data_IF_540012041440
#
_entry.id   IF_540012041440
#
_cell.length_a   1.000
_cell.length_b   1.000
_cell.length_c   1.000
_cell.angle_alpha   90.00
_cell.angle_beta   90.00
_cell.angle_gamma   90.00
#
_symmetry.space_group_name_H-M   'P 1'
#
loop_
_entity.id
_entity.type
_entity.pdbx_description
1 polymer ?
#
# COMPACT_ATOMS: atom_id res chain seq x y z
N UNK A 1 15.93 -11.17 19.22
CA UNK A 1 14.81 -10.49 18.60
C UNK A 1 14.09 -10.90 17.49
N UNK A 2 12.59 -10.96 17.31
CA UNK A 2 12.10 -11.39 15.61
C UNK A 2 11.74 -10.39 14.86
N UNK A 3 12.45 -10.17 14.02
CA UNK A 3 12.47 -8.43 13.28
C UNK A 3 10.92 -9.30 12.47
N UNK A 4 10.02 -9.29 12.74
CA UNK A 4 8.54 -9.34 12.17
C UNK A 4 8.51 -8.79 10.49
N UNK A 5 8.96 -7.59 10.71
CA UNK A 5 8.45 -6.70 9.39
C UNK A 5 9.52 -6.14 8.65
N UNK A 6 10.61 -7.18 8.77
CA UNK A 6 12.07 -7.08 8.19
C UNK A 6 11.67 -7.09 6.25
N UNK A 7 10.63 -7.92 5.89
CA UNK A 7 10.54 -8.25 4.54
C UNK A 7 10.08 -7.12 4.05
N UNK A 8 9.37 -6.17 4.83
CA UNK A 8 8.66 -5.09 4.23
C UNK A 8 9.41 -4.15 4.48
N UNK A 9 9.87 -3.63 5.90
CA UNK A 9 11.06 -2.59 6.23
C UNK A 9 12.14 -2.54 5.13
N UNK A 10 12.66 -3.45 4.59
CA UNK A 10 13.48 -3.34 3.30
C UNK A 10 13.26 -2.55 2.57
N UNK A 11 12.36 -1.61 2.03
CA UNK A 11 11.65 -1.11 1.31
C UNK A 11 12.08 0.06 1.17
N UNK A 12 11.92 0.69 2.83
CA UNK A 12 12.05 2.16 3.30
C UNK A 12 13.29 3.04 2.54
N UNK A 13 14.61 2.92 1.90
CA UNK A 13 15.59 3.41 1.07
C UNK A 13 14.62 3.57 -0.41
N UNK A 14 14.42 2.73 -0.29
CA UNK A 14 13.69 2.73 -2.11
C UNK A 14 13.02 3.17 -2.14
N UNK A 15 11.88 3.21 -1.44
CA UNK A 15 10.55 4.56 -1.70
C UNK A 15 10.85 5.97 -1.43
N UNK A 16 12.03 6.08 -0.82
CA UNK A 16 12.71 7.41 -0.69
C UNK A 16 13.18 7.97 -1.88
N UNK A 17 13.86 7.23 -2.80
CA UNK A 17 14.90 7.82 -4.11
C UNK A 17 13.92 7.42 -5.25
N UNK A 18 13.29 6.50 -5.93
CA UNK A 18 12.59 5.93 -6.85
C UNK A 18 11.48 6.66 -7.58
N UNK A 19 11.22 6.50 -8.55
CA UNK A 19 10.00 6.82 -9.39
C UNK A 19 8.53 5.41 -8.84
N UNK A 20 7.63 5.71 -8.60
CA UNK A 20 6.73 4.79 -8.10
C UNK A 20 6.11 4.30 -9.26
N UNK A 21 5.74 4.70 -10.15
CA UNK A 21 5.10 4.06 -11.45
C UNK A 21 4.65 5.64 -12.51
N UNK A 22 4.25 5.10 -13.70
CA UNK A 22 3.78 6.38 -14.53
C UNK A 22 2.19 5.89 -15.47
N UNK A 23 1.79 6.99 -15.30
CA UNK A 23 0.16 6.29 -15.77
C UNK A 23 0.67 6.48 -17.57
N UNK A 24 0.03 4.96 -17.77
CA UNK A 24 -0.44 4.92 -19.45
C UNK A 24 -1.27 5.59 -19.57
N UNK A 25 -1.75 6.14 -20.53
CA UNK A 25 -2.73 6.81 -20.92
C UNK A 25 -2.79 6.79 -22.62
N UNK A 26 -3.52 5.99 -23.51
CA UNK A 26 -3.73 5.68 -24.71
C UNK A 26 -4.19 7.22 -25.04
N UNK A 27 -3.07 7.09 -26.14
CA UNK A 27 -3.85 8.58 -26.99
C UNK A 27 -3.59 8.16 -28.68
N UNK A 28 -3.44 7.11 -29.11
CA UNK A 28 -3.57 6.46 -30.15
C UNK A 28 -4.67 5.63 -30.50
N UNK A 29 -5.52 4.84 -29.62
CA UNK A 29 -6.69 4.43 -30.73
C UNK A 29 -8.01 5.40 -30.63
N UNK A 30 -9.17 5.31 -30.86
CA UNK A 30 -10.15 6.28 -31.18
C UNK A 30 -11.25 5.82 -30.71
N UNK A 31 -11.44 4.83 -30.30
CA UNK A 31 -12.06 4.03 -29.81
C UNK A 31 -13.23 3.32 -30.62
N UNK A 32 -13.07 2.99 -31.63
CA UNK A 32 -13.73 2.30 -32.77
C UNK A 32 -13.30 0.51 -32.43
N UNK A 33 -14.36 -0.05 -32.58
CA UNK A 33 -14.46 -1.99 -32.84
C UNK A 33 -13.06 -1.98 -33.16
N UNK A 34 -12.73 -2.00 -34.32
CA UNK A 34 -11.07 -2.22 -34.89
C UNK A 34 -9.80 -1.99 -34.02
N UNK A 35 -10.31 -0.11 -33.02
CA UNK A 35 -9.30 0.15 -32.28
C UNK A 35 -9.65 0.86 -31.04
N UNK A 36 -10.04 -0.27 -29.80
CA UNK A 36 -10.35 0.19 -28.67
C UNK A 36 -9.17 0.99 -28.09
N UNK A 37 -10.26 1.50 -27.77
CA UNK A 37 -9.30 2.71 -26.11
C UNK A 37 -8.95 2.04 -25.39
N UNK A 38 -7.87 1.55 -25.01
CA UNK A 38 -7.11 0.86 -23.43
C UNK A 38 -7.41 2.58 -22.31
N UNK A 39 -8.28 1.49 -21.33
CA UNK A 39 -8.58 2.89 -19.94
C UNK A 39 -7.08 2.76 -19.27
N UNK A 40 -6.91 3.91 -18.87
CA UNK A 40 -5.54 4.61 -18.10
C UNK A 40 -5.47 3.84 -17.12
N UNK A 41 -4.14 3.22 -16.86
CA UNK A 41 -3.87 2.55 -16.39
C UNK A 41 -2.24 2.83 -15.17
N UNK A 42 -1.74 2.83 -14.29
CA UNK A 42 -0.52 2.98 -13.46
C UNK A 42 -0.05 1.52 -13.94
N UNK A 43 1.68 1.65 -14.60
CA UNK A 43 2.75 1.34 -14.63
C UNK A 43 3.31 1.29 -13.74
N UNK A 44 3.16 0.58 -12.27
CA UNK A 44 3.83 0.64 -11.49
C UNK A 44 5.31 0.00 -11.37
N UNK A 45 6.80 0.40 -10.93
CA UNK A 45 8.20 0.54 -10.88
C UNK A 45 8.47 -1.31 -10.61
N UNK A 46 9.58 -1.66 -10.93
CA UNK A 46 9.53 -3.46 -10.11
C UNK A 46 9.58 -3.33 -8.69
N UNK A 47 10.11 -2.48 -7.95
CA UNK A 47 9.73 -1.95 -6.88
C UNK A 47 9.16 -2.44 -5.83
N UNK A 48 7.99 -1.45 -6.38
CA UNK A 48 6.80 -0.99 -5.89
C UNK A 48 6.07 -2.54 -6.26
N UNK A 49 6.06 -2.97 -7.52
CA UNK A 49 5.27 -4.36 -7.22
C UNK A 49 5.54 -5.43 -6.30
N UNK A 50 7.07 -5.44 -6.32
CA UNK A 50 7.75 -6.37 -5.53
C UNK A 50 7.19 -5.84 -4.25
N UNK A 51 6.70 -4.85 -3.26
CA UNK A 51 6.18 -4.29 -2.14
C UNK A 51 5.00 -4.84 -2.02
N UNK A 52 4.27 -4.65 -3.20
CA UNK A 52 2.81 -5.13 -2.82
C UNK A 52 2.90 -6.52 -2.84
N UNK A 53 3.55 -7.29 -3.67
CA UNK A 53 3.47 -9.12 -3.62
C UNK A 53 3.90 -9.20 -1.66
N UNK A 54 4.76 -8.80 -1.22
CA UNK A 54 5.23 -8.98 0.07
C UNK A 54 4.25 -8.48 0.80
N UNK A 55 3.71 -7.19 0.87
CA UNK A 55 2.15 -7.23 1.89
C UNK A 55 1.28 -7.72 2.01
N UNK A 56 1.22 -9.07 0.45
CA UNK A 56 0.11 -10.06 0.83
C UNK A 56 0.97 -11.33 1.00
N UNK A 57 2.12 -11.38 0.90
CA UNK A 57 2.67 -12.92 1.43
C UNK A 57 2.76 -12.39 2.95
N UNK A 58 3.20 -11.27 3.51
CA UNK A 58 3.08 -10.78 5.31
C UNK A 58 1.27 -11.64 5.43
N UNK A 59 0.48 -11.25 4.36
CA UNK A 59 -0.86 -11.62 4.91
C UNK A 59 -1.32 -13.26 5.09
N UNK A 60 -0.72 -13.79 4.20
CA UNK A 60 -0.66 -15.16 4.18
C UNK A 60 -0.22 -15.58 5.12
N UNK A 61 1.33 -15.46 5.30
CA UNK A 61 2.45 -15.90 6.44
C UNK A 61 1.89 -15.52 7.91
N UNK A 62 0.93 -14.46 8.05
CA UNK A 62 0.46 -14.53 9.25
C UNK A 62 -0.92 -14.06 9.53
N UNK A 63 -1.52 -15.23 9.26
CA UNK A 63 -2.54 -15.14 9.52
C UNK A 63 -3.24 -14.78 10.58
N UNK A 64 -2.88 -14.68 12.25
CA UNK A 64 -3.08 -14.22 13.31
C UNK A 64 -3.20 -12.63 13.35
N UNK A 65 -2.93 -12.10 12.36
CA UNK A 65 -3.02 -10.61 12.32
C UNK A 65 -4.54 -10.30 12.01
N UNK A 66 -5.39 -11.14 11.33
CA UNK A 66 -6.46 -11.20 10.97
C UNK A 66 -6.99 -9.99 9.35
N UNK A 67 -5.64 -10.09 8.75
CA UNK A 67 -5.82 -9.16 7.74
C UNK A 67 -6.78 -8.93 6.77
N UNK A 68 -7.28 -10.04 6.60
CA UNK A 68 -8.33 -10.60 5.25
C UNK A 68 -9.86 -9.84 6.28
N UNK A 69 -9.79 -9.00 7.64
CA UNK A 69 -10.89 -8.25 8.05
C UNK A 69 -10.28 -6.43 8.32
N UNK A 70 -9.79 -6.23 7.41
CA UNK A 70 -8.75 -4.72 7.34
C UNK A 70 -9.43 -3.75 7.75
N UNK A 71 -10.93 -4.30 7.11
CA UNK A 71 -11.87 -2.98 7.39
C UNK A 71 -12.15 -2.45 9.00
N UNK A 72 -12.87 -4.05 9.77
CA UNK A 72 -12.90 -3.79 10.42
C UNK A 72 -11.66 -3.30 11.97
N UNK A 73 -10.57 -3.97 11.22
CA UNK A 73 -9.02 -3.42 12.30
C UNK A 73 -9.13 -2.01 12.01
N UNK A 74 -9.15 -1.59 11.07
CA UNK A 74 -9.15 -0.16 10.39
C UNK A 74 -10.07 0.72 11.43
N UNK A 75 -11.27 0.48 11.45
CA UNK A 75 -12.56 0.79 12.36
C UNK A 75 -12.74 0.94 13.85
N UNK A 76 -12.24 0.10 14.37
CA UNK A 76 -12.00 -0.37 15.55
C UNK A 76 -10.48 0.71 15.95
N UNK A 77 -9.66 1.52 15.17
CA UNK A 77 -9.14 2.19 15.16
C UNK A 77 -9.21 3.57 14.71
N UNK A 78 -10.48 3.43 14.54
CA UNK A 78 -11.01 5.05 14.04
C UNK A 78 -10.80 5.37 13.06
N UNK A 79 -10.39 4.76 12.07
CA UNK A 79 -9.62 4.94 10.93
C UNK A 79 -10.80 4.60 9.63
N UNK A 80 -11.64 5.03 8.61
CA UNK A 80 -12.40 4.98 7.62
C UNK A 80 -11.53 4.54 6.39
N UNK A 81 -11.96 3.29 5.63
CA UNK A 81 -11.27 2.90 4.63
C UNK A 81 -11.82 3.98 3.54
N UNK A 82 -10.91 5.27 3.39
CA UNK A 82 -11.11 5.95 2.17
C UNK A 82 -10.03 7.12 2.38
N UNK A 83 -9.61 7.46 1.24
CA UNK A 83 -8.18 7.83 1.47
C UNK A 83 -7.61 8.92 1.81
N UNK A 84 -8.54 9.98 2.23
CA UNK A 84 -8.67 11.23 3.42
C UNK A 84 -8.46 10.63 4.74
N UNK A 85 -9.19 9.69 5.22
CA UNK A 85 -9.10 9.28 6.53
C UNK A 85 -7.64 8.17 6.60
N UNK A 86 -7.02 7.33 5.05
CA UNK A 86 -6.23 6.83 6.12
C UNK A 86 -4.79 7.92 6.22
N UNK A 87 -4.87 8.47 5.09
CA UNK A 87 -3.55 9.54 4.77
C UNK A 87 -3.56 10.48 6.24
N UNK A 88 -4.70 11.23 6.48
CA UNK A 88 -4.41 11.80 8.14
C UNK A 88 -4.37 10.92 9.37
N UNK A 89 -4.66 9.23 9.17
CA UNK A 89 -4.29 8.67 10.64
C UNK A 89 -2.93 9.27 11.16
N UNK A 90 -3.12 9.38 12.68
CA UNK A 90 -2.27 9.52 13.47
C UNK A 90 -0.94 7.79 13.66
N UNK A 91 -0.12 7.62 13.51
CA UNK A 91 0.40 6.44 13.01
C UNK A 91 1.14 6.31 14.34
N UNK A 92 1.47 7.11 15.39
CA UNK A 92 3.10 7.11 16.18
C UNK A 92 2.13 6.34 17.25
N UNK A 93 0.92 6.31 17.47
CA UNK A 93 0.56 5.43 18.63
C UNK A 93 -0.47 3.94 18.28
N UNK A 94 -0.07 3.53 16.65
CA UNK A 94 -1.08 2.65 15.98
C UNK A 94 -0.07 1.13 16.10
N UNK A 95 -0.62 0.17 16.26
CA UNK A 95 0.04 -1.16 16.67
C UNK A 95 0.10 -1.91 15.08
N UNK A 96 1.28 -2.50 15.39
CA UNK A 96 1.89 -3.18 13.95
C UNK A 96 0.37 -3.49 13.22
N UNK A 97 -0.18 -4.71 13.68
CA UNK A 97 -1.16 -4.86 12.98
C UNK A 97 -2.51 -3.76 11.93
N UNK A 98 -2.53 -2.23 13.10
CA UNK A 98 -3.25 -1.66 12.06
C UNK A 98 -2.37 -0.90 11.02
N UNK A 99 -1.36 -1.08 11.59
CA UNK A 99 -0.17 -0.75 10.12
C UNK A 99 -0.39 -1.49 9.42
N UNK A 100 -0.16 -2.58 9.43
CA UNK A 100 -0.47 -3.74 8.45
C UNK A 100 -1.96 -3.54 7.59
N UNK A 101 -3.05 -3.35 8.44
CA UNK A 101 -4.11 -3.33 7.77
C UNK A 101 -4.76 -1.92 6.79
N UNK A 102 -3.50 -0.76 7.41
CA UNK A 102 -3.29 -0.12 6.47
C UNK A 102 -2.80 0.13 4.97
N UNK A 103 -1.57 -0.72 5.02
CA UNK A 103 -0.85 -1.61 3.81
C UNK A 103 -2.23 -2.36 3.01
N UNK A 104 -2.51 -3.14 3.73
CA UNK A 104 -3.26 -4.23 3.10
C UNK A 104 -4.57 -3.58 2.27
N UNK A 105 -5.09 -2.43 3.00
CA UNK A 105 -5.95 -1.20 3.00
C UNK A 105 -5.94 -0.26 1.07
N UNK A 106 -4.38 0.02 1.16
CA UNK A 106 -3.95 0.75 0.43
C UNK A 106 -4.02 -0.35 -1.08
N UNK A 107 -2.95 -1.47 -1.28
CA UNK A 107 -2.96 -2.12 -1.78
C UNK A 107 -4.04 -2.40 -2.85
N UNK A 108 -5.10 -2.91 -1.48
CA UNK A 108 -6.51 -3.43 -2.64
C UNK A 108 -7.16 -2.00 -2.75
N UNK A 109 -7.65 -1.15 -2.55
CA UNK A 109 -7.78 -0.04 -3.28
C UNK A 109 -7.59 0.22 -4.78
N UNK A 110 -6.57 -0.29 -5.24
CA UNK A 110 -6.00 -0.45 -6.64
C UNK A 110 -7.33 -0.82 -7.40
N UNK A 111 -8.26 -2.12 -6.64
CA UNK A 111 -8.99 -2.82 -7.40
C UNK A 111 -10.03 -2.36 -7.93
N UNK A 112 -10.70 -0.63 -7.11
CA UNK A 112 -11.34 -0.11 -7.23
C UNK A 112 -11.13 1.16 -8.00
N UNK A 113 -10.26 1.43 -7.82
CA UNK A 113 -9.79 2.70 -8.31
C UNK A 113 -7.75 2.64 -9.37
N UNK A 114 -7.84 2.44 -10.48
CA UNK A 114 -6.37 2.30 -10.61
C UNK A 114 -5.59 3.87 -10.01
N UNK A 115 -4.78 3.45 -9.59
CA UNK A 115 -3.85 4.67 -9.16
C UNK A 115 -3.87 5.07 -7.32
N UNK A 116 -4.85 4.55 -6.52
CA UNK A 116 -5.57 4.67 -5.47
C UNK A 116 -3.64 4.10 -4.65
N UNK A 117 -3.45 3.29 -4.80
CA UNK A 117 -2.26 3.24 -4.15
C UNK A 117 -0.76 3.84 -4.54
N UNK A 118 -1.16 4.50 -5.89
CA UNK A 118 0.24 5.51 -6.07
C UNK A 118 0.32 6.67 -5.20
N UNK A 119 -1.03 7.51 -5.28
CA UNK A 119 -1.15 8.48 -4.41
C UNK A 119 -1.17 7.76 -3.07
N UNK A 120 -1.24 7.08 -2.39
CA UNK A 120 -0.68 7.06 -1.07
C UNK A 120 1.05 6.90 -1.22
N UNK A 121 1.66 6.34 -2.30
CA UNK A 121 3.27 6.35 -2.36
C UNK A 121 3.66 7.99 -2.45
N UNK A 122 2.93 8.71 -3.12
CA UNK A 122 3.01 10.29 -3.37
C UNK A 122 3.02 10.99 -2.31
N UNK A 123 1.85 10.71 -1.73
CA UNK A 123 1.74 11.51 -0.39
C UNK A 123 2.68 10.89 1.00
N UNK A 124 3.54 9.99 0.71
CA UNK A 124 4.30 8.99 1.81
C UNK A 124 4.10 8.67 2.92
N UNK A 125 2.86 8.49 2.47
CA UNK A 125 1.83 7.48 3.63
C UNK A 125 2.43 6.18 3.87
N UNK A 126 3.05 5.54 2.65
CA UNK A 126 3.08 3.95 2.67
C UNK A 126 4.92 4.09 3.32
N UNK A 127 5.51 5.36 3.21
CA UNK A 127 7.23 5.63 3.71
C UNK A 127 7.10 5.59 4.73
N UNK A 128 5.95 6.55 5.68
CA UNK A 128 5.76 6.41 7.49
C UNK A 128 4.90 5.36 7.89
N UNK A 129 4.23 4.42 7.38
CA UNK A 129 4.09 3.43 7.46
C UNK A 129 4.67 2.06 7.81
N UNK A 130 5.86 2.22 6.63
CA UNK A 130 6.97 1.02 6.64
C UNK A 130 8.02 1.49 8.36
N UNK A 131 8.53 2.50 8.13
CA UNK A 131 9.16 3.16 9.43
C UNK A 131 8.38 2.99 10.65
N UNK A 132 6.98 2.96 10.59
CA UNK A 132 6.11 2.94 12.07
C UNK A 132 6.42 0.92 12.17
N UNK A 133 6.40 0.79 11.57
CA UNK A 133 6.65 -0.98 11.52
C UNK A 133 8.40 -0.94 12.06
N UNK A 134 9.29 -0.78 11.10
CA UNK A 134 10.68 -0.76 11.73
C UNK A 134 10.43 -0.41 13.00
N UNK A 135 10.19 0.97 13.62
CA UNK A 135 10.39 1.01 15.18
C UNK A 135 9.39 0.05 16.07
N UNK A 136 8.74 -0.47 16.03
CA UNK A 136 7.50 -1.50 16.41
C UNK A 136 8.77 -2.55 16.52
N UNK A 137 9.29 -3.04 15.59
CA UNK A 137 10.51 -4.32 15.43
C UNK A 137 11.54 -4.18 16.60
N UNK A 138 11.93 -2.54 16.57
CA UNK A 138 13.00 -2.00 17.04
C UNK A 138 13.08 -2.10 19.18
N UNK A 139 11.86 -2.06 18.88
CA UNK A 139 10.98 -1.63 20.27
C UNK A 139 10.34 -2.61 21.34
N UNK A 140 10.72 -3.99 20.50
CA UNK A 140 10.13 -5.29 21.10
C UNK A 140 11.50 -5.70 21.54
#
# INVERSE_FOLDING_TARGET
MVETYKKLTKYIPLVEVEEFGEWIVDNVNDGSKEHPIQFPFVNYSIIIRELQQDIYLFNDEHPEYGLNNYYEILEQSHISWDSESMLDANIDELEGTTIMALLIAAVRSERFCDGAFLNFLEKGAVYKWLKRLKEIDQNC
#
